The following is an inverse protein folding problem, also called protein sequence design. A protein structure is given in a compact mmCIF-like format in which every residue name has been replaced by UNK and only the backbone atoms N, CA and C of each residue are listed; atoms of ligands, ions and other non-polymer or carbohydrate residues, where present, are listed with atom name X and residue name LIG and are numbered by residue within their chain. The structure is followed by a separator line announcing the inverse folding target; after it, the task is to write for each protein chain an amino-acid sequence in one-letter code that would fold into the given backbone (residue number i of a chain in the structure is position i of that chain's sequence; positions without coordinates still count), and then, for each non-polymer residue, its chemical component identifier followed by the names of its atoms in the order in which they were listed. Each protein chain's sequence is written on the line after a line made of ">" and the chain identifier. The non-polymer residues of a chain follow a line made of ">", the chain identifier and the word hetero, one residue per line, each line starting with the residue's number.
data_IF_183160477521
#
_entry.id   IF_183160477521
#
_cell.length_a   1.000
_cell.length_b   1.000
_cell.length_c   1.000
_cell.angle_alpha   90.00
_cell.angle_beta   90.00
_cell.angle_gamma   90.00
#
_symmetry.space_group_name_H-M   'P 1'
#
loop_
_entity.id
_entity.type
_entity.pdbx_description
1 polymer ?
#
# COMPACT_ATOMS: atom_id res chain seq x y z
N UNK A 1 -0.81 -15.86 -10.45
CA UNK A 1 -0.95 -15.64 -9.32
C UNK A 1 -1.63 -14.54 -8.86
N UNK A 2 -2.04 -13.98 -7.26
CA UNK A 2 -2.13 -12.89 -6.99
C UNK A 2 -1.10 -12.15 -6.28
N UNK A 3 -1.17 -10.63 -6.44
CA UNK A 3 0.02 -10.34 -5.93
C UNK A 3 -0.53 -8.92 -4.87
N UNK A 4 -0.01 -8.62 -3.65
CA UNK A 4 -0.22 -7.26 -3.06
C UNK A 4 0.24 -6.36 -3.55
N UNK A 5 -1.22 -5.30 -3.96
CA UNK A 5 -0.41 -4.26 -4.61
C UNK A 5 -1.30 -3.19 -3.40
N UNK A 6 0.09 -2.70 -2.83
CA UNK A 6 0.01 -1.40 -1.91
C UNK A 6 -0.27 -0.02 -2.57
N UNK A 7 -1.36 0.41 -1.44
CA UNK A 7 -2.00 1.60 -2.53
C UNK A 7 -1.85 2.38 -0.93
N UNK A 8 -2.39 3.56 -1.44
CA UNK A 8 -2.72 4.70 -0.49
C UNK A 8 -4.34 5.20 -0.18
N UNK A 9 -4.83 5.20 1.05
CA UNK A 9 -6.07 4.87 1.01
C UNK A 9 -6.83 6.54 2.58
N UNK A 10 -7.57 7.27 1.31
CA UNK A 10 -7.96 8.23 2.30
C UNK A 10 -9.29 7.42 3.03
N UNK A 11 -8.90 7.85 4.00
CA UNK A 11 -10.55 7.30 5.18
C UNK A 11 -10.66 8.44 6.05
N UNK A 12 -11.74 8.18 6.72
CA UNK A 12 -12.42 8.87 7.80
C UNK A 12 -12.18 8.13 8.76
N UNK A 13 -11.64 8.71 10.20
CA UNK A 13 -11.42 7.77 11.43
C UNK A 13 -12.44 8.84 12.40
N UNK A 14 -13.27 7.67 13.18
CA UNK A 14 -13.95 8.70 14.07
C UNK A 14 -13.75 8.74 15.32
N UNK A 15 -14.06 9.45 16.13
CA UNK A 15 -13.55 9.32 17.91
C UNK A 15 -13.81 7.97 18.59
N UNK A 16 -14.68 7.11 17.89
CA UNK A 16 -14.54 5.91 18.44
C UNK A 16 -13.55 4.90 17.89
N UNK A 17 -12.69 5.32 16.86
CA UNK A 17 -11.98 4.47 16.55
C UNK A 17 -12.12 3.31 15.61
N UNK A 18 -13.42 4.01 14.25
CA UNK A 18 -14.38 3.17 13.47
C UNK A 18 -13.15 3.88 12.16
N UNK A 19 -12.50 2.90 11.43
CA UNK A 19 -12.32 3.48 10.32
C UNK A 19 -13.20 3.04 8.85
N UNK A 20 -13.93 4.29 8.34
CA UNK A 20 -14.38 4.06 7.22
C UNK A 20 -13.18 4.61 5.83
N UNK A 21 -12.90 3.58 5.21
CA UNK A 21 -12.30 4.10 4.18
C UNK A 21 -12.89 4.72 2.92
N UNK A 22 -12.89 5.91 2.36
CA UNK A 22 -12.93 6.60 1.18
C UNK A 22 -12.86 6.63 -0.51
N UNK A 23 -11.35 6.43 -0.18
CA UNK A 23 -10.95 6.15 -1.70
C UNK A 23 -9.63 5.80 -1.80
N UNK A 24 -9.07 5.13 -2.86
CA UNK A 24 -7.80 4.25 -2.99
C UNK A 24 -7.58 5.30 -3.79
N UNK A 25 -6.07 6.05 -3.35
CA UNK A 25 -4.95 5.59 -4.96
C UNK A 25 -4.21 4.50 -5.06
N UNK A 26 -3.88 3.90 -6.32
CA UNK A 26 -3.85 2.57 -6.95
C UNK A 26 -2.46 3.42 -7.44
N UNK A 27 -1.56 2.33 -7.60
CA UNK A 27 -0.06 2.08 -7.59
C UNK A 27 0.57 2.99 -8.85
N UNK A 28 -0.39 3.02 -10.05
CA UNK A 28 -0.16 3.94 -11.21
C UNK A 28 -0.60 5.21 -10.47
N UNK A 29 -1.42 5.56 -9.50
CA UNK A 29 -1.81 6.43 -9.48
C UNK A 29 -3.02 6.88 -9.91
N UNK A 30 -3.88 6.04 -10.41
CA UNK A 30 -5.25 6.20 -10.54
C UNK A 30 -6.22 6.20 -9.08
N UNK A 31 -7.36 7.13 -8.50
CA UNK A 31 -7.83 7.48 -7.70
C UNK A 31 -9.12 7.23 -7.93
N UNK A 32 -9.29 6.27 -6.71
CA UNK A 32 -11.16 5.45 -6.90
C UNK A 32 -11.47 5.37 -5.60
N UNK A 33 -13.05 6.30 -6.30
CA UNK A 33 -14.00 6.14 -4.90
C UNK A 33 -14.58 5.20 -4.21
N UNK A 34 -14.79 4.75 -3.14
CA UNK A 34 -15.24 3.88 -2.27
C UNK A 34 -16.61 4.45 -2.34
N UNK A 35 -17.75 3.95 -2.68
CA UNK A 35 -19.32 3.71 -2.44
C UNK A 35 -19.48 3.36 -1.30
N UNK A 36 -19.51 2.40 -0.41
CA UNK A 36 -19.41 1.79 0.20
C UNK A 36 -18.28 0.98 1.15
N UNK A 37 -18.24 0.58 2.22
CA UNK A 37 -17.55 -0.20 2.75
C UNK A 37 -17.85 -0.99 3.90
N UNK A 38 -17.78 -1.73 4.19
CA UNK A 38 -17.92 -2.74 5.64
C UNK A 38 -16.98 -3.79 6.40
N UNK A 39 -16.40 -3.43 7.00
CA UNK A 39 -15.77 -4.94 7.79
C UNK A 39 -16.15 -6.15 8.49
N UNK A 40 -15.34 -6.99 8.07
CA UNK A 40 -15.00 -7.88 7.72
C UNK A 40 -14.12 -8.86 9.04
N UNK A 41 -13.27 -7.68 9.56
CA UNK A 41 -12.34 -8.73 10.85
C UNK A 41 -11.24 -8.86 9.89
N UNK A 42 -10.58 -9.29 10.71
CA UNK A 42 -8.91 -10.27 10.27
C UNK A 42 -9.74 -11.39 9.47
N UNK A 43 -8.76 -11.10 7.95
CA UNK A 43 -8.82 -12.18 6.78
C UNK A 43 -8.02 -12.60 6.12
N UNK A 44 -7.19 -13.43 5.50
CA UNK A 44 -6.21 -14.04 4.77
C UNK A 44 -6.42 -13.32 2.75
N UNK A 45 -5.30 -12.87 2.19
CA UNK A 45 -5.18 -12.20 1.27
C UNK A 45 -5.06 -13.49 0.37
N UNK A 46 -5.51 -13.44 -1.10
CA UNK A 46 -5.12 -14.14 -1.98
C UNK A 46 -3.60 -14.38 -1.85
N UNK A 47 -3.00 -12.63 -2.09
CA UNK A 47 -1.93 -12.64 -2.51
C UNK A 47 -0.48 -12.44 -1.43
N UNK A 48 -1.08 -12.11 0.04
CA UNK A 48 -0.29 -12.32 0.76
C UNK A 48 -0.95 -12.11 2.07
N UNK A 49 -0.45 -12.80 2.91
CA UNK A 49 -0.90 -12.41 4.71
C UNK A 49 -2.12 -13.15 4.87
N UNK A 50 -2.27 -12.26 5.94
CA UNK A 50 -3.30 -11.79 6.70
C UNK A 50 -3.76 -10.40 7.20
N UNK A 51 -5.13 -9.56 7.56
CA UNK A 51 -5.04 -8.72 7.32
C UNK A 51 -6.68 -8.13 7.93
N UNK A 52 -6.56 -6.84 8.33
CA UNK A 52 -7.79 -6.22 9.18
C UNK A 52 -8.41 -6.16 7.05
N UNK A 53 -9.47 -6.84 7.22
CA UNK A 53 -10.40 -7.03 6.04
C UNK A 53 -11.37 -5.67 5.81
N UNK A 54 -11.87 -4.98 4.55
CA UNK A 54 -13.14 -4.35 4.76
C UNK A 54 -13.54 -4.49 3.14
N UNK A 55 -14.41 -4.93 2.58
CA UNK A 55 -15.37 -5.18 1.67
C UNK A 55 -15.87 -3.68 1.07
N UNK A 56 -14.70 -3.19 0.49
CA UNK A 56 -15.08 -1.79 -0.44
C UNK A 56 -15.87 -2.19 -1.44
N UNK A 57 -16.85 -1.07 -1.89
CA UNK A 57 -17.36 -1.34 -3.57
C UNK A 57 -16.89 0.39 -4.04
N UNK A 58 -16.14 -0.58 -5.59
CA UNK A 58 -15.76 0.73 -6.31
C UNK A 58 -15.93 0.72 -7.63
N UNK A 59 -16.84 1.39 -8.71
CA UNK A 59 -16.99 1.62 -9.91
C UNK A 59 -18.23 0.51 -9.85
N UNK A 60 -19.10 -0.13 -8.56
CA UNK A 60 -20.11 -1.06 -8.51
C UNK A 60 -19.15 -2.40 -8.38
N UNK A 61 -18.29 -2.49 -7.95
CA UNK A 61 -17.79 -4.05 -7.74
C UNK A 61 -17.06 -4.44 -6.25
N UNK A 62 -17.08 -5.45 -5.67
CA UNK A 62 -17.16 -5.31 -4.46
C UNK A 62 -15.51 -5.82 -4.01
N UNK A 63 -14.43 -5.34 -3.48
CA UNK A 63 -13.33 -5.42 -3.79
C UNK A 63 -12.88 -5.25 -2.47
N UNK A 64 -11.90 -6.91 -1.87
CA UNK A 64 -11.11 -6.90 -0.65
C UNK A 64 -10.35 -5.74 -0.16
N UNK A 65 -10.27 -4.60 0.39
CA UNK A 65 -9.12 -3.55 0.91
C UNK A 65 -8.43 -4.19 2.23
N UNK A 66 -7.38 -4.32 2.25
CA UNK A 66 -6.62 -5.08 3.59
C UNK A 66 -5.51 -3.88 4.01
N UNK A 67 -5.80 -3.98 5.63
CA UNK A 67 -5.01 -3.23 6.41
C UNK A 67 -3.88 -4.24 7.16
N UNK A 68 -2.82 -3.97 7.75
CA UNK A 68 -1.73 -4.63 8.58
C UNK A 68 -1.53 -3.92 9.79
N UNK A 69 -1.65 -4.01 11.12
CA UNK A 69 -1.59 -2.83 12.11
C UNK A 69 0.47 -3.30 12.79
N UNK A 70 1.00 -4.20 11.71
CA UNK A 70 2.28 -4.62 12.04
C UNK A 70 3.01 -3.76 11.26
N UNK A 71 2.77 -3.39 9.84
CA UNK A 71 3.70 -2.60 8.83
C UNK A 71 3.01 -1.06 8.48
N UNK A 72 1.44 -1.04 9.51
CA UNK A 72 0.90 0.42 8.90
C UNK A 72 0.16 0.60 7.76
N UNK A 73 0.36 -0.62 6.83
CA UNK A 73 0.23 -0.81 5.29
C UNK A 73 -1.49 -0.97 4.80
N UNK A 74 -1.78 -0.50 3.58
CA UNK A 74 -3.16 -1.01 2.85
C UNK A 74 -2.62 -1.47 1.59
N UNK A 75 -3.20 -2.51 1.75
CA UNK A 75 -3.24 -3.64 0.26
C UNK A 75 -4.23 -3.79 -0.28
N UNK A 76 -4.49 -4.44 -1.81
CA UNK A 76 -5.74 -4.90 -2.33
C UNK A 76 -4.41 -6.57 -2.93
N UNK A 77 -5.73 -6.56 -3.95
CA UNK A 77 -5.05 -8.40 -4.40
C UNK A 77 -4.77 -7.98 -5.42
N UNK A 78 -4.11 -7.73 -6.65
CA UNK A 78 -3.98 -7.39 -7.73
C UNK A 78 -3.71 -8.69 -8.51
N UNK A 79 -3.83 -8.44 -9.88
CA UNK A 79 -3.67 -9.33 -10.76
C UNK A 79 -1.95 -9.23 -11.78
N UNK A 80 -1.25 -9.79 -11.62
CA UNK A 80 0.29 -10.51 -12.36
C UNK A 80 1.18 -10.50 -10.95
N UNK A 81 2.45 -10.78 -11.37
CA UNK A 81 3.58 -11.10 -11.08
C UNK A 81 4.00 -9.71 -10.38
N UNK A 82 4.34 -9.51 -9.38
CA UNK A 82 4.79 -8.08 -8.55
C UNK A 82 5.98 -7.76 -9.70
N UNK A 83 5.66 -6.37 -9.29
CA UNK A 83 6.64 -5.48 -10.63
C UNK A 83 8.35 -6.23 -9.38
N UNK A 84 9.22 -6.36 -10.43
CA UNK A 84 10.53 -6.71 -9.88
C UNK A 84 11.09 -5.01 -9.20
N UNK A 85 11.43 -5.01 -7.99
CA UNK A 85 11.81 -3.93 -7.22
C UNK A 85 12.89 -3.06 -8.69
N UNK A 86 13.15 -1.97 -8.26
CA UNK A 86 14.07 -0.89 -9.31
C UNK A 86 14.76 -1.90 -8.88
N UNK A 87 15.71 -1.80 -10.34
CA UNK A 87 17.19 -2.94 -9.99
C UNK A 87 17.81 -1.29 -9.11
N UNK A 88 18.70 -1.99 -8.43
CA UNK A 88 19.41 -0.84 -7.29
C UNK A 88 20.24 -0.13 -9.00
N UNK A 89 19.94 1.01 -8.88
CA UNK A 89 20.97 2.17 -9.64
C UNK A 89 22.21 2.15 -8.79
N UNK A 90 23.49 1.21 -9.62
CA UNK A 90 24.23 0.59 -9.13
C UNK A 90 24.95 2.06 -8.19
N UNK A 91 25.42 2.21 -7.27
CA UNK A 91 25.82 3.20 -5.98
C UNK A 91 26.86 3.98 -7.36
N UNK A 92 26.31 5.04 -8.18
CA UNK A 92 27.21 6.20 -8.38
C UNK A 92 28.35 6.18 -7.25
N UNK A 93 29.59 5.61 -7.49
CA UNK A 93 31.44 5.95 -7.43
C UNK A 93 31.22 7.79 -7.68
N UNK A 94 30.97 8.61 -6.16
CA UNK A 94 31.13 9.53 -6.17
C UNK A 94 33.14 9.33 -6.75
N UNK A 95 33.04 10.11 -7.44
CA UNK A 95 34.65 9.96 -7.78
C UNK A 95 35.70 11.27 -6.80
N UNK A 96 36.23 10.58 -5.20
CA UNK A 96 36.69 11.71 -4.94
C UNK A 96 36.17 12.76 -4.68
N UNK A 97 35.89 13.14 -4.27
CA UNK A 97 35.85 14.31 -2.47
C UNK A 97 37.19 14.56 -2.75
N UNK A 98 37.70 15.34 -2.90
CA UNK A 98 39.00 15.64 -2.52
C UNK A 98 38.93 16.17 -0.87
N UNK A 99 39.25 15.18 -0.10
CA UNK A 99 39.52 15.38 1.43
C UNK A 99 40.66 15.89 1.95
N UNK A 100 40.91 17.55 2.30
CA UNK A 100 41.71 18.09 2.21
C UNK A 100 41.78 18.09 4.20
N UNK A 101 42.26 17.35 4.88
CA UNK A 101 42.18 17.59 6.34
C UNK A 101 42.98 19.12 7.12
N UNK A 102 42.44 19.13 7.32
CA UNK A 102 42.93 20.71 8.36
C UNK A 102 44.19 20.36 8.68
N UNK A 103 45.12 21.30 8.19
CA UNK A 103 46.53 21.67 8.58
C UNK A 103 46.76 21.54 10.23
N UNK A 104 47.67 21.17 11.12
CA UNK A 104 48.12 20.84 12.11
C UNK A 104 49.00 22.37 13.11
#
# INVERSE_FOLDING_TARGET
>A
MSRPVFVSVRLEMTSSGTRRPLEVTWEDGRVFEITSSSYLGRRAARSAGSGECWLCRIEGQEVPLYFSSLTGRWWMDGKGDPEPPPRPQGYRRVKDRDYKPPER
#
